data_IF_308717666357
#
_entry.id   IF_308717666357
#
_cell.length_a   1.000
_cell.length_b   1.000
_cell.length_c   1.000
_cell.angle_alpha   90.00
_cell.angle_beta   90.00
_cell.angle_gamma   90.00
#
_symmetry.space_group_name_H-M   'P 1'
#
loop_
_entity.id
_entity.type
_entity.pdbx_description
1 polymer ?
#
# COMPACT_ATOMS: atom_id res chain seq x y z
N UNK A 1 22.42 11.85 3.49
CA UNK A 1 22.18 11.12 4.03
C UNK A 1 21.70 9.63 3.31
N UNK A 2 21.27 8.18 4.11
CA UNK A 2 21.25 6.87 3.29
C UNK A 2 20.13 7.07 2.52
N UNK A 3 19.40 6.95 1.25
CA UNK A 3 18.45 6.71 0.70
C UNK A 3 17.59 5.52 1.00
N UNK A 4 16.40 5.62 1.24
CA UNK A 4 15.52 4.46 2.02
C UNK A 4 14.33 4.53 0.97
N UNK A 5 13.75 3.42 0.67
CA UNK A 5 12.36 2.88 0.22
C UNK A 5 11.92 1.59 0.94
N UNK A 6 10.81 1.85 1.23
CA UNK A 6 9.72 0.75 1.30
C UNK A 6 9.20 0.06 0.45
N UNK A 7 9.41 -1.18 0.19
CA UNK A 7 8.25 -1.97 -0.49
C UNK A 7 7.56 -2.77 0.30
N UNK A 8 6.13 -2.67 -0.39
CA UNK A 8 5.15 -3.67 0.36
C UNK A 8 4.90 -4.48 -0.75
N UNK A 9 5.13 -5.82 -1.28
CA UNK A 9 4.75 -6.64 -2.07
C UNK A 9 3.66 -7.76 -1.42
N UNK A 10 2.70 -8.23 -2.51
CA UNK A 10 1.69 -8.81 -2.00
C UNK A 10 1.75 -9.98 -2.92
N UNK A 11 1.74 -11.01 -1.85
CA UNK A 11 2.02 -12.03 -2.61
C UNK A 11 0.46 -13.18 -2.32
N UNK A 12 -0.27 -14.19 -3.77
CA UNK A 12 -1.55 -14.94 -3.46
C UNK A 12 -1.20 -16.25 -2.81
N UNK A 13 -0.48 -16.10 -1.45
CA UNK A 13 -0.72 -17.10 -0.70
C UNK A 13 -0.63 -16.76 0.55
N UNK A 14 -1.40 -17.48 1.39
CA UNK A 14 -1.16 -17.46 3.20
C UNK A 14 -0.44 -18.53 3.99
N UNK A 15 -0.02 -17.95 5.01
CA UNK A 15 0.26 -19.13 5.98
C UNK A 15 -0.29 -20.11 6.40
N UNK A 16 -1.56 -19.60 6.41
CA UNK A 16 -3.11 -20.94 6.64
C UNK A 16 -3.66 -21.92 5.80
N UNK A 17 -3.18 -21.59 4.41
CA UNK A 17 -3.58 -22.32 3.46
C UNK A 17 -1.95 -23.11 2.73
N UNK A 18 -1.11 -22.37 2.44
CA UNK A 18 0.64 -23.28 2.02
C UNK A 18 1.50 -22.86 2.92
N UNK A 19 1.67 -23.17 3.92
CA UNK A 19 2.52 -22.43 5.30
C UNK A 19 4.50 -22.94 4.65
N UNK A 20 4.29 -23.94 3.90
CA UNK A 20 5.96 -23.82 3.10
C UNK A 20 6.02 -22.80 2.24
N UNK A 21 5.32 -22.37 1.38
CA UNK A 21 5.35 -21.35 0.44
C UNK A 21 5.45 -20.39 1.13
N UNK A 22 4.34 -19.71 2.05
CA UNK A 22 4.61 -18.25 2.80
C UNK A 22 6.04 -18.55 3.50
N UNK A 23 6.69 -19.61 4.44
CA UNK A 23 7.88 -19.65 4.87
C UNK A 23 9.18 -19.28 4.01
N UNK A 24 8.82 -19.91 2.66
CA UNK A 24 10.16 -20.25 1.45
C UNK A 24 10.20 -18.39 1.06
N UNK A 25 8.65 -17.57 0.89
CA UNK A 25 8.91 -15.86 0.48
C UNK A 25 9.31 -15.55 1.92
N UNK A 26 9.40 -15.76 3.03
CA UNK A 26 9.71 -14.87 4.73
C UNK A 26 11.49 -15.37 4.50
N UNK A 27 11.56 -16.34 3.99
CA UNK A 27 13.14 -16.88 4.08
C UNK A 27 14.19 -16.15 2.99
N UNK A 28 13.65 -16.67 2.12
CA UNK A 28 14.09 -15.37 1.07
C UNK A 28 14.01 -13.83 1.35
N UNK A 29 13.11 -13.22 1.95
CA UNK A 29 13.34 -11.80 2.16
C UNK A 29 14.50 -12.23 2.92
N UNK A 30 14.48 -12.09 4.28
CA UNK A 30 15.33 -12.47 5.40
C UNK A 30 16.97 -12.71 4.74
N UNK A 31 17.19 -13.39 3.35
CA UNK A 31 18.15 -13.78 2.36
C UNK A 31 18.95 -12.61 2.20
N UNK A 32 18.31 -11.53 2.00
CA UNK A 32 18.86 -10.34 1.20
C UNK A 32 19.61 -9.48 1.78
N UNK A 33 20.57 -9.26 1.32
CA UNK A 33 21.23 -7.98 1.90
C UNK A 33 20.61 -6.88 1.91
N UNK A 34 20.60 -6.01 3.11
CA UNK A 34 20.08 -4.71 3.39
C UNK A 34 18.91 -4.31 3.31
N UNK A 35 17.77 -5.81 3.02
CA UNK A 35 16.31 -5.82 3.39
C UNK A 35 16.56 -6.17 4.68
N UNK A 36 15.26 -5.13 5.41
CA UNK A 36 15.28 -4.98 6.45
C UNK A 36 13.49 -5.83 6.18
N UNK A 37 13.34 -7.03 7.13
CA UNK A 37 11.63 -7.35 6.86
C UNK A 37 10.83 -6.87 8.51
N UNK A 38 9.82 -5.57 8.54
CA UNK A 38 9.16 -4.90 9.11
C UNK A 38 8.28 -5.86 9.90
N UNK A 39 7.22 -6.23 9.02
CA UNK A 39 6.12 -6.95 9.06
C UNK A 39 5.77 -7.97 7.83
N UNK A 40 5.01 -8.98 8.39
CA UNK A 40 4.54 -9.98 7.28
C UNK A 40 2.95 -10.12 7.81
N UNK A 41 2.10 -9.79 7.40
CA UNK A 41 1.01 -9.80 7.42
C UNK A 41 0.02 -11.03 6.56
N UNK A 42 -0.98 -12.26 6.91
CA UNK A 42 -1.22 -13.48 6.76
C UNK A 42 -2.69 -13.44 6.33
N UNK A 43 -3.25 -13.65 5.57
CA UNK A 43 -5.00 -13.70 5.73
C UNK A 43 -5.65 -15.07 5.53
N UNK A 44 -5.96 -16.10 5.24
CA UNK A 44 -6.09 -17.54 5.23
C UNK A 44 -7.32 -17.41 4.34
N UNK A 45 -8.52 -16.12 4.56
CA UNK A 45 -9.77 -16.12 3.89
C UNK A 45 -9.59 -15.55 2.79
N UNK A 46 -8.44 -14.56 2.83
CA UNK A 46 -8.46 -13.59 1.63
C UNK A 46 -7.43 -14.71 0.82
N UNK A 47 -6.53 -15.68 1.59
CA UNK A 47 -5.30 -16.33 0.72
C UNK A 47 -4.30 -15.55 0.16
N UNK A 48 -4.22 -14.82 0.87
CA UNK A 48 -3.32 -13.49 0.86
C UNK A 48 -2.13 -13.17 1.69
N UNK A 49 -0.44 -12.98 1.80
CA UNK A 49 0.01 -12.26 2.60
C UNK A 49 0.72 -10.93 1.51
N UNK A 50 1.12 -9.85 2.51
CA UNK A 50 1.75 -8.58 2.57
C UNK A 50 2.77 -8.45 3.05
N UNK A 51 3.86 -8.15 2.51
CA UNK A 51 5.61 -7.95 3.01
C UNK A 51 5.51 -6.30 3.32
N UNK A 52 5.91 -5.96 4.60
CA UNK A 52 6.87 -4.64 4.70
C UNK A 52 7.89 -4.76 4.46
N UNK A 53 8.49 -4.13 3.30
CA UNK A 53 10.22 -4.36 3.66
C UNK A 53 11.15 -3.00 3.95
N UNK A 54 12.04 -2.61 4.41
CA UNK A 54 12.59 -1.51 4.20
C UNK A 54 13.91 -1.80 3.40
N UNK A 55 14.45 -1.00 2.94
CA UNK A 55 16.08 -0.73 2.11
C UNK A 55 16.71 -0.01 1.31
N UNK A 56 17.90 0.36 1.48
CA UNK A 56 18.02 0.95 0.01
C UNK A 56 17.13 0.76 -1.44
N UNK A 57 17.62 1.46 -2.33
CA UNK A 57 16.57 1.14 -3.70
C UNK A 57 17.04 0.13 -4.23
N UNK A 58 18.48 -0.35 -4.37
CA UNK A 58 19.27 -1.16 -4.43
C UNK A 58 18.90 -2.83 -4.07
N UNK A 59 18.67 -3.05 -2.63
CA UNK A 59 18.16 -3.95 -2.38
C UNK A 59 16.74 -4.00 -2.07
N UNK A 60 16.14 -3.21 -2.41
CA UNK A 60 14.61 -2.99 -2.41
C UNK A 60 14.20 -4.20 -4.38
N UNK A 61 14.99 -3.26 -4.66
CA UNK A 61 14.68 -4.08 -6.35
C UNK A 61 14.91 -5.20 -6.13
N UNK A 62 16.39 -5.74 -5.38
CA UNK A 62 16.54 -7.03 -5.63
C UNK A 62 15.53 -8.15 -4.81
N UNK A 63 15.20 -7.24 -3.51
CA UNK A 63 13.99 -7.79 -2.83
C UNK A 63 12.72 -8.20 -3.37
N UNK A 64 12.20 -7.19 -4.47
CA UNK A 64 11.21 -7.13 -5.33
C UNK A 64 11.50 -8.30 -6.05
N UNK A 65 12.45 -8.63 -6.63
CA UNK A 65 12.69 -9.62 -8.15
C UNK A 65 13.10 -10.61 -7.37
N UNK A 66 13.81 -10.91 -5.83
CA UNK A 66 13.90 -12.79 -5.77
C UNK A 66 12.43 -13.15 -4.96
N UNK A 67 11.59 -12.04 -4.34
CA UNK A 67 10.56 -12.88 -4.02
C UNK A 67 9.19 -13.00 -5.09
N UNK A 68 9.26 -12.35 -6.28
CA UNK A 68 8.27 -12.31 -7.07
C UNK A 68 9.00 -13.91 -7.95
N UNK A 69 10.36 -13.72 -7.93
CA UNK A 69 10.91 -15.24 -8.75
C UNK A 69 10.57 -16.32 -7.97
N UNK A 70 10.70 -16.35 -6.32
CA UNK A 70 10.26 -17.45 -5.46
C UNK A 70 8.47 -17.63 -5.59
N UNK A 71 7.90 -16.60 -5.64
CA UNK A 71 6.35 -16.64 -6.07
C UNK A 71 5.95 -17.68 -7.27
N UNK A 72 6.69 -17.34 -8.61
CA UNK A 72 6.25 -17.66 -9.26
C UNK A 72 6.72 -18.86 -9.51
N UNK A 73 7.74 -19.98 -8.74
CA UNK A 73 8.14 -20.94 -8.98
C UNK A 73 7.64 -21.49 -8.02
N UNK A 74 6.68 -21.09 -7.15
CA UNK A 74 6.17 -21.98 -5.96
C UNK A 74 4.17 -21.38 -5.71
N UNK A 75 3.76 -20.55 -6.60
CA UNK A 75 2.56 -19.84 -6.65
C UNK A 75 1.90 -20.49 -8.08
N UNK A 76 0.82 -21.01 -8.09
CA UNK A 76 0.18 -21.77 -8.89
C UNK A 76 -1.21 -21.09 -9.14
N UNK A 77 -1.58 -19.56 -9.60
CA UNK A 77 -2.41 -19.00 -9.79
C UNK A 77 -4.16 -20.06 -10.19
N UNK A 78 -3.69 -21.26 -11.19
CA UNK A 78 -4.86 -21.65 -11.55
C UNK A 78 -5.47 -22.35 -10.33
N UNK A 79 -4.73 -23.04 -9.30
CA UNK A 79 -5.54 -23.49 -8.51
C UNK A 79 -5.59 -22.52 -6.93
N UNK A 80 -5.24 -21.25 -7.20
CA UNK A 80 -5.55 -19.92 -6.25
C UNK A 80 -6.90 -20.32 -5.81
N UNK A 81 -7.29 -20.00 -5.04
CA UNK A 81 -9.16 -19.57 -3.62
C UNK A 81 -8.60 -18.77 -3.03
N UNK A 82 -9.40 -17.59 -2.78
CA UNK A 82 -9.45 -16.64 -1.84
C UNK A 82 -10.26 -15.57 -2.62
N UNK A 83 -11.02 -15.10 -1.16
CA UNK A 83 -11.76 -13.63 -1.64
C UNK A 83 -11.17 -12.30 -1.81
N UNK A 84 -10.14 -12.51 -1.76
CA UNK A 84 -9.52 -10.79 -2.56
C UNK A 84 -9.01 -10.67 -3.36
N UNK A 85 -9.51 -9.81 -4.38
CA UNK A 85 -9.08 -9.61 -5.99
C UNK A 85 -7.53 -9.56 -5.80
N UNK A 86 -7.41 -10.29 -6.90
CA UNK A 86 -5.66 -11.20 -7.28
C UNK A 86 -5.85 -11.19 -8.50
N UNK A 87 -4.85 -11.04 -9.31
CA UNK A 87 -4.19 -11.33 -10.77
C UNK A 87 -3.05 -11.54 -11.10
N UNK A 88 -2.16 -12.09 -9.71
CA UNK A 88 -0.58 -13.11 -10.35
C UNK A 88 -0.65 -13.50 -9.03
N UNK A 89 0.96 -14.19 -8.65
CA UNK A 89 1.44 -15.23 -7.56
C UNK A 89 1.85 -13.94 -7.31
N UNK A 90 2.58 -12.88 -7.44
CA UNK A 90 2.72 -11.53 -6.44
C UNK A 90 1.71 -10.62 -7.43
N UNK A 91 0.83 -10.29 -6.67
CA UNK A 91 -0.16 -9.52 -7.53
C UNK A 91 0.02 -7.62 -7.38
N UNK A 92 0.84 -7.43 -6.60
CA UNK A 92 1.39 -6.09 -6.62
C UNK A 92 2.42 -6.00 -5.97
N UNK A 93 3.21 -4.53 -6.36
CA UNK A 93 4.58 -4.50 -5.64
C UNK A 93 4.94 -2.90 -5.46
N UNK A 94 4.93 -2.06 -4.78
CA UNK A 94 4.62 -0.93 -4.36
C UNK A 94 6.07 -0.01 -4.00
N UNK A 95 6.85 0.28 -4.88
CA UNK A 95 7.72 1.15 -3.77
C UNK A 95 7.32 2.67 -4.09
N UNK A 96 7.73 2.57 -2.60
CA UNK A 96 7.24 3.91 -1.68
C UNK A 96 8.67 4.55 -1.32
N UNK A 97 8.40 6.07 -1.57
CA UNK A 97 9.46 6.82 -0.84
C UNK A 97 9.14 7.04 0.07
N UNK A 98 10.39 7.20 0.78
CA UNK A 98 10.77 7.32 2.74
C UNK A 98 12.04 8.22 2.39
N UNK A 99 12.92 8.50 3.30
CA UNK A 99 14.02 9.12 3.63
C UNK A 99 14.86 9.47 2.62
N UNK A 100 15.00 11.02 2.09
CA UNK A 100 15.92 11.38 0.64
C UNK A 100 15.48 10.43 -0.30
N UNK A 101 14.59 10.24 -0.45
CA UNK A 101 14.06 9.57 -1.97
C UNK A 101 12.89 9.95 -2.76
N UNK A 102 12.63 9.92 -3.63
CA UNK A 102 11.78 10.85 -4.27
C UNK A 102 11.00 9.89 -5.31
N UNK A 103 10.02 10.36 -5.07
CA UNK A 103 8.42 9.48 -6.32
C UNK A 103 9.45 9.18 -7.66
N UNK A 104 9.73 10.24 -7.88
CA UNK A 104 10.62 9.49 -9.43
C UNK A 104 11.48 9.10 -9.41
N UNK A 105 12.53 8.76 -8.15
CA UNK A 105 13.30 7.51 -8.24
C UNK A 105 12.52 6.06 -7.96
N UNK A 106 11.49 6.29 -7.21
CA UNK A 106 10.87 4.97 -6.78
C UNK A 106 10.23 4.67 -8.13
N UNK A 107 9.55 5.56 -9.27
CA UNK A 107 8.96 5.00 -10.71
C UNK A 107 10.16 4.66 -11.10
N UNK A 108 11.34 5.00 -11.25
CA UNK A 108 12.82 4.72 -12.05
C UNK A 108 13.02 3.33 -11.58
N UNK A 109 12.93 3.20 -10.39
CA UNK A 109 13.37 1.57 -9.32
C UNK A 109 11.77 0.73 -10.54
N UNK A 110 10.83 1.14 -10.07
CA UNK A 110 9.96 0.61 -10.44
C UNK A 110 9.54 -0.38 -11.85
N UNK A 111 10.20 0.94 -12.79
CA UNK A 111 10.59 0.26 -14.14
C UNK A 111 11.76 -0.82 -14.37
N UNK A 112 12.87 -0.49 -13.55
CA UNK A 112 13.59 -1.08 -13.77
C UNK A 112 13.66 -2.49 -13.29
N UNK A 113 12.59 -2.69 -12.09
CA UNK A 113 12.27 -4.13 -11.84
C UNK A 113 11.63 -4.78 -12.79
N UNK A 114 10.72 -4.37 -12.92
CA UNK A 114 9.14 -4.61 -13.94
C UNK A 114 10.29 -5.44 -15.22
N UNK A 115 11.16 -4.42 -15.99
CA UNK A 115 11.97 -4.77 -17.17
C UNK A 115 12.80 -6.41 -16.58
N UNK A 116 13.47 -6.35 -15.94
CA UNK A 116 14.06 -7.37 -15.11
C UNK A 116 13.08 -8.49 -14.40
N UNK A 117 12.06 -8.35 -14.42
CA UNK A 117 11.42 -9.79 -14.14
C UNK A 117 10.45 -10.36 -15.39
N UNK A 118 9.98 -9.09 -16.61
CA UNK A 118 9.82 -9.80 -17.58
C UNK A 118 10.97 -10.58 -18.72
N UNK A 119 12.27 -10.29 -18.39
CA UNK A 119 13.59 -10.39 -19.05
C UNK A 119 14.01 -11.71 -18.55
N UNK A 120 13.60 -12.34 -17.18
CA UNK A 120 14.21 -13.22 -16.34
C UNK A 120 13.00 -14.54 -16.13
N UNK A 121 11.94 -13.61 -15.87
CA UNK A 121 10.95 -14.85 -15.42
C UNK A 121 10.08 -14.68 -16.21
N UNK A 122 9.65 -13.59 -17.29
CA UNK A 122 8.67 -14.20 -18.34
C UNK A 122 7.26 -13.94 -17.87
N UNK A 123 7.34 -13.06 -16.53
CA UNK A 123 5.84 -12.72 -15.88
C UNK A 123 5.41 -11.32 -16.12
N UNK A 124 4.59 -11.03 -17.71
CA UNK A 124 4.04 -9.52 -17.51
C UNK A 124 3.92 -8.51 -16.86
N UNK A 125 3.76 -7.36 -16.91
CA UNK A 125 3.36 -6.05 -15.56
C UNK A 125 2.87 -5.24 -16.31
N UNK A 126 1.55 -4.33 -15.32
CA UNK A 126 1.59 -3.12 -15.76
C UNK A 126 2.06 -2.40 -14.66
N UNK A 127 2.40 -0.98 -14.69
CA UNK A 127 2.96 0.18 -14.11
C UNK A 127 1.41 0.94 -13.68
N UNK A 128 1.60 1.04 -12.68
CA UNK A 128 0.56 1.82 -11.99
C UNK A 128 1.00 2.79 -11.03
N UNK A 129 0.07 3.78 -10.37
CA UNK A 129 -0.23 4.33 -9.61
C UNK A 129 1.02 5.69 -10.55
N UNK A 130 1.88 6.25 -9.50
CA UNK A 130 2.57 7.40 -9.63
C UNK A 130 3.55 6.54 -11.26
N UNK A 131 3.37 5.34 -11.20
CA UNK A 131 4.53 4.88 -12.21
C UNK A 131 3.59 4.78 -13.58
N UNK A 132 2.65 4.96 -13.65
CA UNK A 132 1.30 4.43 -14.97
C UNK A 132 1.81 5.15 -15.89
N UNK A 133 1.76 4.29 -17.37
CA UNK A 133 2.02 4.99 -18.36
C UNK A 133 0.70 5.37 -19.27
N UNK A 134 -0.53 5.00 -18.53
CA UNK A 134 -1.35 5.20 -19.16
C UNK A 134 -2.71 5.62 -17.78
N UNK A 135 -3.75 6.71 -17.95
CA UNK A 135 -4.20 7.29 -16.55
C UNK A 135 -5.47 6.18 -16.08
N UNK A 136 -5.87 5.26 -17.08
CA UNK A 136 -6.28 4.49 -16.35
C UNK A 136 -5.99 3.39 -15.57
N UNK A 137 -4.41 2.91 -15.50
CA UNK A 137 -3.83 1.65 -14.68
C UNK A 137 -3.35 3.10 -13.23
N UNK A 138 -3.59 4.41 -12.89
CA UNK A 138 -3.29 4.62 -11.56
C UNK A 138 -4.30 4.08 -10.44
N UNK A 139 -5.06 3.53 -11.14
CA UNK A 139 -6.45 2.92 -9.77
C UNK A 139 -5.58 1.36 -9.79
N UNK A 140 -5.14 0.96 -8.99
CA UNK A 140 -4.63 -0.43 -8.71
C UNK A 140 -6.66 -1.64 -8.76
N UNK A 141 -7.49 -1.04 -8.55
CA UNK A 141 -8.62 -1.64 -8.55
C UNK A 141 -8.89 -1.85 -10.07
N UNK A 142 -8.72 -0.60 -10.78
CA UNK A 142 -8.86 -0.88 -12.35
C UNK A 142 -7.71 -2.22 -12.76
N UNK A 143 -6.65 -2.21 -12.78
CA UNK A 143 -5.56 -2.91 -13.06
C UNK A 143 -6.45 -4.85 -12.49
N UNK A 144 -6.72 -4.45 -11.26
CA UNK A 144 -7.37 -5.46 -11.00
C UNK A 144 -8.54 -6.39 -11.67
N UNK A 145 -9.14 -5.73 -12.17
CA UNK A 145 -10.58 -5.68 -12.50
C UNK A 145 -10.37 -6.83 -13.52
N UNK A 146 -11.30 -8.30 -13.14
CA UNK A 146 -11.40 -8.90 -14.42
C UNK A 146 -10.58 -10.34 -13.17
N UNK A 147 -9.61 -9.99 -12.25
CA UNK A 147 -8.63 -10.67 -11.65
C UNK A 147 -8.17 -12.02 -12.89
N UNK A 148 -6.99 -13.11 -12.20
CA UNK A 148 -6.33 -13.57 -13.11
C UNK A 148 -7.36 -14.40 -13.95
N UNK A 149 -8.07 -14.84 -13.80
CA UNK A 149 -9.52 -15.58 -14.72
C UNK A 149 -9.62 -14.30 -16.14
N UNK A 150 -9.74 -13.50 -15.94
CA UNK A 150 -10.12 -12.23 -16.90
C UNK A 150 -9.05 -11.32 -17.66
N UNK A 151 -8.20 -12.16 -17.00
CA UNK A 151 -6.58 -11.37 -17.21
C UNK A 151 -6.54 -11.71 -18.92
N UNK A 152 -6.66 -12.52 -19.46
CA UNK A 152 -6.42 -13.37 -21.05
C UNK A 152 -7.34 -12.69 -21.85
N UNK A 153 -8.63 -11.96 -21.66
CA UNK A 153 -9.40 -11.45 -22.63
C UNK A 153 -9.12 -9.83 -22.26
N UNK A 154 -9.09 -9.30 -21.29
CA UNK A 154 -8.45 -7.95 -20.74
C UNK A 154 -7.07 -7.56 -21.43
N UNK A 155 -6.67 -8.77 -21.58
CA UNK A 155 -4.92 -8.05 -22.19
C UNK A 155 -4.71 -7.87 -23.63
N UNK A 156 -5.81 -8.14 -24.71
CA UNK A 156 -6.09 -8.05 -25.68
C UNK A 156 -6.67 -6.80 -25.88
N UNK A 157 -7.45 -5.76 -25.54
CA UNK A 157 -7.95 -4.92 -24.84
C UNK A 157 -6.63 -3.55 -25.87
N UNK A 158 -6.46 -2.57 -26.38
CA UNK A 158 -5.50 -1.75 -26.28
C UNK A 158 -4.83 -0.91 -25.50
N UNK A 159 -6.30 -0.72 -24.23
CA UNK A 159 -5.42 -0.02 -23.59
C UNK A 159 -4.67 -0.08 -22.17
N UNK A 160 -4.99 -2.16 -22.18
CA UNK A 160 -4.32 -3.08 -21.09
C UNK A 160 -3.54 -3.83 -21.48
N UNK A 161 -2.61 -3.47 -23.17
CA UNK A 161 -1.41 -4.04 -23.39
C UNK A 161 -0.52 -3.59 -22.18
N UNK A 162 0.43 -5.00 -21.56
CA UNK A 162 1.28 -4.64 -20.46
C UNK A 162 2.14 -3.41 -21.09
N UNK A 163 2.69 -3.05 -20.22
CA UNK A 163 3.83 -2.25 -20.55
C UNK A 163 5.27 -3.24 -20.31
N UNK A 164 6.04 -3.76 -19.79
CA UNK A 164 6.30 -5.07 -19.87
C UNK A 164 5.95 -6.04 -20.06
N UNK A 165 6.34 -6.91 -21.63
CA UNK A 165 5.75 -8.31 -21.40
C UNK A 165 5.01 -8.36 -22.97
N UNK A 166 4.43 -9.26 -23.17
CA UNK A 166 3.23 -9.82 -24.20
C UNK A 166 2.22 -9.14 -23.54
N UNK A 167 1.04 -9.02 -24.73
CA UNK A 167 -0.53 -9.52 -24.80
C UNK A 167 -0.87 -11.32 -24.05
N UNK A 168 -0.59 -11.64 -23.22
CA UNK A 168 -0.59 -13.05 -22.57
C UNK A 168 -0.06 -12.77 -21.06
N UNK A 169 -0.87 -13.49 -19.83
CA UNK A 169 -0.52 -13.70 -18.65
C UNK A 169 0.39 -14.91 -19.02
N UNK A 170 1.40 -15.02 -17.49
CA UNK A 170 2.03 -15.99 -17.87
C UNK A 170 1.34 -17.20 -17.38
N UNK A 171 1.32 -18.62 -17.69
CA UNK A 171 0.44 -19.38 -16.95
C UNK A 171 -0.03 -20.27 -15.84
N UNK A 172 1.06 -19.53 -15.06
CA UNK A 172 0.86 -20.31 -13.37
C UNK A 172 1.07 -18.90 -12.39
N UNK A 173 1.86 -18.11 -13.03
CA UNK A 173 2.18 -16.73 -12.02
C UNK A 173 1.24 -15.41 -12.53
N UNK A 174 0.34 -15.45 -13.63
CA UNK A 174 -0.22 -14.64 -13.92
C UNK A 174 0.60 -13.16 -14.44
N UNK A 175 0.02 -11.81 -14.21
CA UNK A 175 0.42 -10.55 -14.26
C UNK A 175 0.29 -9.85 -13.17
N UNK A 176 1.46 -8.97 -13.23
CA UNK A 176 2.06 -8.01 -11.42
C UNK A 176 1.86 -6.75 -12.13
N UNK A 177 0.99 -5.91 -10.81
CA UNK A 177 1.00 -4.42 -10.86
C UNK A 177 2.51 -3.66 -10.10
N UNK A 178 3.46 -3.31 -11.21
CA UNK A 178 4.27 -2.57 -10.15
C UNK A 178 4.14 -1.29 -10.31
N UNK A 179 4.43 -0.34 -9.38
CA UNK A 179 4.81 0.82 -9.24
C UNK A 179 5.28 2.11 -8.47
N UNK A 180 5.01 3.03 -8.54
CA UNK A 180 5.31 4.12 -7.13
C UNK A 180 4.03 4.69 -7.15
N UNK A 181 4.41 4.74 -5.43
CA UNK A 181 2.96 5.41 -4.80
C UNK A 181 3.63 6.39 -3.31
N UNK A 182 3.01 7.16 -3.46
CA UNK A 182 2.58 7.44 -1.67
C UNK A 182 2.68 6.52 -0.43
N UNK A 183 3.10 6.76 0.49
CA UNK A 183 2.66 6.17 1.68
C UNK A 183 1.71 6.10 1.82
N UNK A 184 0.69 5.24 2.07
CA UNK A 184 -0.73 4.71 2.66
C UNK A 184 -0.89 5.23 4.34
N UNK A 185 -1.52 5.85 4.55
CA UNK A 185 -1.78 5.54 6.17
C UNK A 185 -3.17 5.42 6.10
N UNK A 186 -2.89 4.45 7.21
CA UNK A 186 -4.25 3.93 7.69
C UNK A 186 -4.93 4.53 8.74
N UNK A 187 -5.72 5.45 8.85
CA UNK A 187 -5.72 6.12 10.35
C UNK A 187 -7.53 6.14 10.40
N UNK A 188 -8.25 5.51 11.97
CA UNK A 188 -9.21 5.49 12.24
C UNK A 188 -9.37 6.30 13.42
N UNK A 189 -10.74 6.65 13.25
CA UNK A 189 -11.67 7.67 14.41
C UNK A 189 -12.27 6.67 14.96
N UNK A 190 -12.15 6.37 16.15
CA UNK A 190 -13.50 6.41 17.03
C UNK A 190 -14.74 7.02 17.53
N UNK A 191 -15.70 6.80 17.98
CA UNK A 191 -16.49 7.83 17.91
C UNK A 191 -17.92 7.32 19.09
N UNK A 192 -18.40 8.02 20.16
CA UNK A 192 -18.84 7.68 21.39
C UNK A 192 -20.21 7.14 20.74
N UNK A 193 -21.08 6.64 19.73
CA UNK A 193 -22.02 6.49 19.62
C UNK A 193 -21.91 4.95 18.83
N UNK A 194 -23.26 4.04 18.75
CA UNK A 194 -23.22 2.69 18.42
C UNK A 194 -23.95 3.16 16.80
N UNK A 195 -24.47 4.31 16.74
CA UNK A 195 -25.17 4.97 15.49
C UNK A 195 -23.89 4.72 14.24
N UNK A 196 -24.18 3.49 13.77
CA UNK A 196 -22.95 3.47 12.21
C UNK A 196 -23.56 4.32 11.60
N UNK A 197 -24.50 4.69 11.42
CA UNK A 197 -25.09 5.87 10.53
C UNK A 197 -24.38 7.61 10.39
N UNK A 198 -23.77 7.75 11.63
CA UNK A 198 -23.20 8.74 11.68
C UNK A 198 -21.61 8.28 11.01
N UNK A 199 -21.32 7.29 11.39
CA UNK A 199 -19.65 7.13 10.82
C UNK A 199 -19.65 6.79 9.58
N UNK A 200 -20.79 6.39 8.70
CA UNK A 200 -21.23 6.56 7.29
C UNK A 200 -21.14 8.08 6.48
N UNK A 201 -21.88 8.32 7.03
CA UNK A 201 -22.53 9.76 6.78
C UNK A 201 -20.84 10.77 6.93
N UNK A 202 -20.34 10.92 7.68
CA UNK A 202 -18.98 11.60 7.79
C UNK A 202 -17.96 10.68 7.10
N UNK A 203 -17.99 9.57 6.71
CA UNK A 203 -16.87 9.22 6.01
C UNK A 203 -17.27 9.31 4.53
N UNK A 204 -18.54 9.18 4.17
CA UNK A 204 -19.03 10.05 2.91
C UNK A 204 -18.78 11.45 2.36
N UNK A 205 -18.94 11.93 3.79
CA UNK A 205 -18.84 13.45 3.68
C UNK A 205 -16.73 14.07 3.73
N UNK A 206 -15.98 13.02 3.69
CA UNK A 206 -14.34 14.05 3.72
C UNK A 206 -13.71 12.37 2.98
N UNK A 207 -14.49 11.64 1.94
CA UNK A 207 -13.52 10.95 1.14
C UNK A 207 -13.95 11.49 -0.13
N UNK A 208 -12.74 11.00 -0.96
CA UNK A 208 -12.35 11.82 -2.37
C UNK A 208 -13.65 11.45 -3.59
N UNK A 209 -14.09 10.27 -3.22
CA UNK A 209 -15.35 9.96 -4.43
C UNK A 209 -16.91 10.48 -4.23
N UNK A 210 -16.95 11.38 -3.20
CA UNK A 210 -18.33 11.83 -2.81
C UNK A 210 -17.93 13.71 -2.74
N UNK A 211 -16.82 13.72 -2.89
CA UNK A 211 -16.32 15.55 -2.95
C UNK A 211 -15.57 15.69 -1.99
N UNK A 212 -15.25 14.93 -1.15
CA UNK A 212 -14.26 15.69 -0.04
C UNK A 212 -12.79 15.30 0.06
N UNK A 213 -11.91 15.48 0.70
CA UNK A 213 -10.34 15.34 0.43
C UNK A 213 -9.70 14.55 -0.68
N UNK A 214 -9.20 15.05 -1.33
CA UNK A 214 -8.66 14.22 -2.94
C UNK A 214 -7.63 13.24 -2.61
N UNK A 215 -6.76 12.78 -1.11
CA UNK A 215 -6.41 12.03 -1.15
C UNK A 215 -6.66 10.99 0.45
N UNK A 216 -8.32 11.18 0.36
CA UNK A 216 -8.87 10.23 1.56
C UNK A 216 -10.24 9.34 0.79
N UNK A 217 -9.63 8.19 1.77
CA UNK A 217 -10.81 6.49 1.30
C UNK A 217 -11.11 6.77 2.35
N UNK A 218 -12.67 6.63 2.28
CA UNK A 218 -13.36 6.15 4.17
C UNK A 218 -14.63 5.23 4.15
N UNK A 219 -15.01 5.03 4.76
CA UNK A 219 -16.08 3.70 5.24
C UNK A 219 -16.35 4.17 6.89
N UNK A 220 -17.15 3.75 7.07
CA UNK A 220 -18.09 3.45 8.30
C UNK A 220 -17.93 2.37 8.77
N UNK A 221 -17.18 2.16 9.86
CA UNK A 221 -17.55 0.66 10.62
C UNK A 221 -18.02 0.42 11.86
N UNK A 222 -18.86 -0.54 12.37
CA UNK A 222 -18.73 -1.04 13.61
C UNK A 222 -17.95 -2.26 14.29
N UNK A 223 -17.39 -1.67 15.62
CA UNK A 223 -16.43 -2.01 16.74
C UNK A 223 -18.00 -2.94 17.31
N UNK A 224 -17.85 -4.18 17.08
CA UNK A 224 -18.96 -4.97 17.69
C UNK A 224 -18.18 -4.95 19.07
N UNK A 225 -17.26 -5.71 19.17
CA UNK A 225 -16.85 -5.67 20.85
C UNK A 225 -16.52 -4.47 21.53
N UNK A 226 -16.80 -3.54 20.88
CA UNK A 226 -16.45 -2.41 22.01
C UNK A 226 -17.92 -1.66 21.76
N UNK A 227 -18.69 -2.25 20.91
CA UNK A 227 -19.88 -1.39 20.53
C UNK A 227 -20.14 0.38 19.99
N UNK A 228 -19.24 0.80 19.41
CA UNK A 228 -18.89 2.34 19.17
C UNK A 228 -18.74 2.16 17.40
N UNK A 229 -18.92 3.23 17.18
CA UNK A 229 -18.97 3.21 15.77
C UNK A 229 -17.30 3.80 15.31
N UNK A 230 -16.76 3.38 14.13
CA UNK A 230 -15.24 4.19 13.77
C UNK A 230 -15.56 4.56 12.31
N UNK A 231 -14.73 5.74 11.67
CA UNK A 231 -14.61 6.22 10.98
C UNK A 231 -13.53 5.45 10.31
N UNK A 232 -13.35 4.51 9.89
CA UNK A 232 -12.01 4.18 8.94
C UNK A 232 -11.46 4.86 7.71
N UNK A 233 -10.60 5.19 7.72
CA UNK A 233 -10.04 5.67 6.46
C UNK A 233 -8.43 5.18 5.97
N UNK A 234 -7.95 5.78 4.91
CA UNK A 234 -6.57 5.76 3.94
C UNK A 234 -6.64 7.10 3.33
N UNK A 235 -5.34 7.74 4.22
CA UNK A 235 -4.97 8.70 3.83
C UNK A 235 -4.04 7.83 2.41
N UNK A 236 -4.04 8.52 1.34
CA UNK A 236 -3.25 8.16 0.34
C UNK A 236 -1.98 9.33 -0.28
N UNK A 237 -1.68 9.98 0.01
CA UNK A 237 -1.04 11.05 0.33
C UNK A 237 -1.26 11.74 1.34
N UNK A 238 -0.85 11.94 2.66
CA UNK A 238 -0.86 12.76 3.71
C UNK A 238 -0.30 14.00 3.56
N UNK A 239 0.59 13.95 2.66
CA UNK A 239 0.94 15.89 2.19
C UNK A 239 0.29 16.63 1.88
N UNK A 240 -0.72 15.96 0.75
CA UNK A 240 -2.01 16.72 0.06
C UNK A 240 -3.45 16.51 1.08
N UNK A 241 -3.67 15.60 1.58
CA UNK A 241 -4.54 15.54 2.58
C UNK A 241 -3.81 14.90 4.23
N UNK A 242 -3.61 15.99 5.40
CA UNK A 242 -2.87 15.51 6.15
C UNK A 242 -3.81 14.65 7.40
N UNK A 243 -3.50 14.10 7.95
CA UNK A 243 -3.60 13.78 9.33
C UNK A 243 -4.61 14.65 9.89
N UNK A 244 -3.95 15.51 10.47
CA UNK A 244 -4.75 16.62 11.70
C UNK A 244 -6.13 17.61 11.02
N UNK A 245 -6.18 17.22 9.19
CA UNK A 245 -7.37 17.81 8.23
C UNK A 245 -8.46 16.78 8.73
N UNK A 246 -7.96 15.77 8.37
CA UNK A 246 -8.91 14.55 8.18
C UNK A 246 -9.77 14.59 9.64
N UNK A 247 -8.64 14.60 10.62
CA UNK A 247 -8.99 14.42 11.70
C UNK A 247 -9.89 15.58 12.20
N UNK A 248 -9.66 16.80 11.69
CA UNK A 248 -10.36 18.28 12.13
C UNK A 248 -11.95 18.00 11.84
N UNK A 249 -11.77 17.73 10.26
CA UNK A 249 -12.88 17.43 9.71
C UNK A 249 -13.89 16.69 10.22
N UNK A 250 -13.29 15.11 10.29
CA UNK A 250 -14.25 14.45 11.16
C UNK A 250 -14.91 14.60 12.78
N UNK A 251 -14.02 15.68 13.40
CA UNK A 251 -14.30 16.14 14.68
C UNK A 251 -16.06 17.15 14.73
N UNK A 252 -15.76 17.97 13.70
CA UNK A 252 -16.51 18.79 13.54
C UNK A 252 -17.97 18.40 12.86
N UNK A 253 -17.52 17.27 12.01
CA UNK A 253 -18.78 16.44 11.61
C UNK A 253 -19.54 15.31 12.64
N UNK A 254 -18.54 14.85 13.89
CA UNK A 254 -18.86 14.38 14.76
C UNK A 254 -20.04 15.00 15.52
N UNK A 255 -19.57 16.22 16.10
CA UNK A 255 -20.22 17.53 16.90
C UNK A 255 -21.62 17.69 16.05
N UNK A 256 -21.61 18.00 14.89
CA UNK A 256 -22.57 18.44 14.24
C UNK A 256 -23.83 17.16 14.53
N UNK A 257 -23.37 15.27 14.71
CA UNK A 257 -24.84 14.95 14.72
C UNK A 257 -24.23 14.57 16.30
N UNK A 258 -23.94 15.24 16.99
CA UNK A 258 -23.84 15.21 18.44
C UNK A 258 -23.03 13.92 18.89
N UNK A 259 -22.28 13.31 18.10
CA UNK A 259 -21.24 12.48 18.64
C UNK A 259 -20.00 13.37 19.01
N UNK A 260 -18.91 12.82 19.78
CA UNK A 260 -17.85 12.66 20.33
C UNK A 260 -16.68 11.84 20.02
N UNK A 261 -15.65 11.74 19.23
CA UNK A 261 -14.26 11.50 18.71
C UNK A 261 -13.53 11.19 20.62
N UNK A 262 -13.74 9.57 20.56
CA UNK A 262 -13.10 9.14 21.75
C UNK A 262 -11.54 8.52 21.80
N UNK A 263 -11.53 8.74 20.68
CA UNK A 263 -10.37 7.76 20.51
C UNK A 263 -9.78 7.66 18.75
N UNK A 264 -8.46 7.46 18.09
CA UNK A 264 -8.09 7.58 17.19
C UNK A 264 -6.73 6.09 17.31
N UNK A 265 -6.79 5.99 16.26
CA UNK A 265 -5.75 4.95 15.92
C UNK A 265 -5.06 4.76 14.92
N UNK A 266 -3.49 4.61 14.69
CA UNK A 266 -2.90 4.56 12.88
C UNK A 266 -3.07 3.33 13.19
N UNK A 267 -2.58 2.29 11.86
CA UNK A 267 -2.43 1.09 11.67
C UNK A 267 -1.30 0.83 11.29
N UNK A 268 -0.31 -0.26 11.31
CA UNK A 268 1.13 -0.40 10.70
C UNK A 268 2.09 1.11 10.78
N UNK A 269 2.93 0.78 9.69
CA UNK A 269 3.78 2.00 9.48
C UNK A 269 3.28 2.93 8.95
N UNK A 270 3.96 4.05 9.67
CA UNK A 270 3.64 5.38 8.98
C UNK A 270 4.77 6.58 8.84
N UNK A 271 4.90 7.46 8.15
CA UNK A 271 5.84 8.23 8.21
C UNK A 271 6.22 8.80 9.31
N UNK A 272 6.82 9.19 9.47
CA UNK A 272 7.60 9.99 11.16
C UNK A 272 6.58 11.70 11.12
N UNK A 273 7.37 12.29 9.16
CA UNK A 273 6.65 13.22 9.01
C UNK A 273 5.32 13.92 9.10
N UNK A 274 4.14 12.73 8.87
CA UNK A 274 2.59 12.90 9.12
C UNK A 274 2.20 13.16 10.64
N UNK A 275 3.14 12.54 11.77
CA UNK A 275 2.91 12.67 13.00
C UNK A 275 3.30 13.82 13.41
N UNK A 276 4.89 14.57 13.11
CA UNK A 276 5.40 15.60 13.43
C UNK A 276 4.53 17.28 12.72
N UNK A 277 3.56 16.70 11.67
CA UNK A 277 3.10 17.77 11.17
C UNK A 277 1.49 17.81 11.83
N UNK A 278 1.37 17.09 12.41
CA UNK A 278 0.28 17.36 13.29
C UNK A 278 1.00 17.67 14.64
N UNK A 279 2.03 17.34 14.92
CA UNK A 279 2.56 18.18 16.14
C UNK A 279 2.76 19.65 16.12
N UNK A 280 3.51 20.34 14.79
CA UNK A 280 3.32 21.47 14.58
C UNK A 280 2.17 22.23 14.30
N UNK A 281 1.04 21.52 13.81
CA UNK A 281 -0.24 21.90 13.94
C UNK A 281 -1.06 22.74 14.96
N UNK A 282 -1.16 21.35 15.79
CA UNK A 282 -1.82 21.98 16.82
C UNK A 282 -0.35 22.79 18.22
N UNK A 283 0.29 22.31 18.25
CA UNK A 283 1.11 23.20 19.08
C UNK A 283 1.64 24.32 18.78
N UNK A 284 1.32 24.73 17.42
CA UNK A 284 1.55 26.30 16.45
C UNK A 284 3.03 26.83 16.54
N UNK A 285 3.63 25.55 16.24
CA UNK A 285 5.44 25.66 16.55
C UNK A 285 5.54 27.18 14.79
N UNK A 286 6.49 28.12 15.57
CA UNK A 286 6.58 28.88 14.18
C UNK A 286 8.41 28.46 13.51
N UNK A 287 8.39 28.73 12.43
CA UNK A 287 9.60 28.50 11.85
C UNK A 287 10.30 26.59 12.42
N UNK A 288 9.46 26.33 12.33
CA UNK A 288 10.12 24.54 12.53
C UNK A 288 10.32 23.50 11.73
N UNK A 289 11.17 22.96 11.24
CA UNK A 289 11.83 21.94 10.52
C UNK A 289 12.09 20.67 10.98
N UNK A 290 11.24 19.79 10.92
CA UNK A 290 11.65 18.53 11.76
C UNK A 290 12.88 17.63 11.09
N UNK A 291 13.71 18.01 10.29
CA UNK A 291 14.85 17.48 9.77
C UNK A 291 15.93 17.97 10.04
N UNK A 292 15.60 19.41 10.46
CA UNK A 292 16.83 20.14 11.76
C UNK A 292 16.75 20.35 13.23
N UNK A 293 15.17 19.90 13.78
CA UNK A 293 14.75 20.03 14.78
C UNK A 293 14.93 18.97 16.15
N UNK A 294 14.68 17.77 15.05
CA UNK A 294 14.13 16.43 15.45
C UNK A 294 15.46 15.62 15.53
N UNK A 295 15.87 15.04 16.40
CA UNK A 295 17.36 14.34 17.08
C UNK A 295 17.41 13.36 15.85
N UNK A 296 16.29 12.09 16.18
CA UNK A 296 16.71 10.90 15.15
C UNK A 296 16.81 11.30 13.72
N UNK A 297 16.34 12.62 13.34
CA UNK A 297 17.05 12.96 11.95
C UNK A 297 18.14 12.87 11.12
N UNK A 298 19.11 13.23 12.61
CA UNK A 298 20.37 13.30 12.64
C UNK A 298 21.25 11.86 12.92
N UNK A 299 20.76 10.93 13.43
CA UNK A 299 21.11 9.54 13.47
C UNK A 299 21.21 8.81 12.50
N UNK A 300 20.25 9.46 11.68
CA UNK A 300 20.09 8.44 10.53
C UNK A 300 21.34 8.48 9.23
N UNK A 301 21.92 7.96 8.97
CA UNK A 301 23.27 7.49 8.20
C UNK A 301 24.70 8.14 9.27
N UNK A 302 24.53 7.89 10.25
CA UNK A 302 25.70 7.79 11.25
C UNK A 302 26.68 6.84 11.35
N UNK A 303 26.19 5.55 10.82
CA UNK A 303 26.64 3.88 10.69
C UNK A 303 27.53 4.04 9.80
#
# INVERSE_FOLDING_TARGET
MAKLVECVPNFSVSREKDPAVFQGLVDTANSIPGCFVFDVQSDGNHNRCVFTLLGSPEAMGEAAFQLTKKATETIDMRRHTGQHPRMGATDVIPFIPTMDTSVEECVELSKRVAARIWDELRVPSFLYEDSASRPERRNLAACRKGQFEGMPEKLLEPDWAPDYGERRIHPTAGIIAIGARMPLIAYNINLDTSDIEVAKKIAKAIRAKDGGFACCKAIGVMLEGRNIAQVSMNLTNFEKTPIYDAFEMTRQLADRYGARIIGSEVVGLTPAKALLDCAEFYLKLENYDCRKQVMEYHLIGME
#
